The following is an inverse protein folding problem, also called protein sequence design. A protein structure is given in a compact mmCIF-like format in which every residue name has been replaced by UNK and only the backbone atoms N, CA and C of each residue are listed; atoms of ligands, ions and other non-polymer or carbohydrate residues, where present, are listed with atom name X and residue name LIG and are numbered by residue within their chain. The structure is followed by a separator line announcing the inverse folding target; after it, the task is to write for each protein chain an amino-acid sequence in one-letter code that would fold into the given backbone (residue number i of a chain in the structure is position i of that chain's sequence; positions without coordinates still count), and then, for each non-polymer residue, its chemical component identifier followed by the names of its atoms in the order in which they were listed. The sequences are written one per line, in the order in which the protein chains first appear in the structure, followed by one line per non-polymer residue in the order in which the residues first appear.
data_IF_723127990485
#
_entry.id   IF_723127990485
#
_cell.length_a   1.000
_cell.length_b   1.000
_cell.length_c   1.000
_cell.angle_alpha   90.00
_cell.angle_beta   90.00
_cell.angle_gamma   90.00
#
_symmetry.space_group_name_H-M   'P 1'
#
loop_
_entity.id
_entity.type
_entity.pdbx_description
1 polymer ?
#
# COMPACT_ATOMS: atom_id res chain seq x y z
N UNK A 1 60.24 -21.73 -45.48
CA UNK A 1 59.49 -22.66 -44.04
C UNK A 1 59.57 -22.08 -43.10
N UNK A 2 58.78 -21.84 -42.36
CA UNK A 2 58.61 -21.59 -40.77
C UNK A 2 58.39 -19.76 -40.40
N UNK A 3 57.12 -19.11 -41.06
CA UNK A 3 56.66 -17.36 -40.94
C UNK A 3 55.23 -17.51 -40.41
N UNK A 4 54.69 -18.57 -40.46
CA UNK A 4 52.94 -18.75 -40.56
C UNK A 4 52.01 -18.94 -39.27
N UNK A 5 52.76 -19.97 -38.20
CA UNK A 5 52.74 -20.02 -37.10
C UNK A 5 52.21 -19.48 -35.73
N UNK A 6 52.38 -17.84 -35.78
CA UNK A 6 52.10 -16.91 -34.80
C UNK A 6 51.05 -16.26 -34.97
N UNK A 7 49.89 -16.51 -35.99
CA UNK A 7 49.26 -15.60 -36.26
C UNK A 7 47.40 -15.99 -35.99
N UNK A 8 47.58 -17.24 -35.36
CA UNK A 8 46.12 -17.92 -35.11
C UNK A 8 45.92 -17.97 -33.57
N UNK A 9 46.32 -17.38 -32.71
CA UNK A 9 46.38 -17.34 -31.57
C UNK A 9 45.17 -16.00 -30.53
N UNK A 10 45.71 -14.84 -32.09
CA UNK A 10 45.23 -13.26 -31.37
C UNK A 10 43.45 -13.27 -31.90
N UNK A 11 42.92 -14.07 -32.13
CA UNK A 11 41.59 -14.24 -32.74
C UNK A 11 40.35 -14.30 -31.37
N UNK A 12 41.33 -15.56 -30.55
CA UNK A 12 40.20 -16.16 -29.66
C UNK A 12 39.62 -14.83 -28.37
N UNK A 13 40.13 -13.29 -28.68
CA UNK A 13 39.69 -12.51 -27.47
C UNK A 13 39.01 -11.19 -27.92
N UNK A 14 38.19 -11.55 -29.12
CA UNK A 14 36.85 -10.72 -28.83
C UNK A 14 35.58 -11.14 -28.90
N UNK A 15 35.41 -12.13 -27.87
CA UNK A 15 33.85 -12.14 -27.52
C UNK A 15 33.47 -10.84 -26.64
N UNK A 16 32.67 -10.16 -27.72
CA UNK A 16 32.15 -8.94 -26.66
C UNK A 16 31.25 -9.52 -25.60
N UNK A 17 31.81 -9.19 -24.33
CA UNK A 17 30.82 -9.32 -23.01
C UNK A 17 29.69 -8.69 -23.13
N UNK A 18 28.90 -9.00 -23.71
CA UNK A 18 27.51 -8.44 -23.80
C UNK A 18 26.79 -8.47 -22.26
N UNK A 19 27.38 -8.03 -21.63
CA UNK A 19 26.33 -7.09 -20.55
C UNK A 19 25.69 -6.45 -20.97
N UNK A 20 24.52 -7.08 -20.77
CA UNK A 20 23.05 -6.37 -20.74
C UNK A 20 23.12 -5.63 -19.80
N UNK A 21 22.68 -4.02 -20.63
CA UNK A 21 22.41 -3.28 -19.61
C UNK A 21 21.05 -3.43 -19.76
N UNK A 22 20.40 -3.29 -18.53
CA UNK A 22 18.96 -3.79 -18.16
C UNK A 22 18.83 -2.38 -17.84
N UNK A 23 17.94 -1.95 -19.27
CA UNK A 23 17.61 -0.26 -19.26
C UNK A 23 16.91 -0.25 -17.88
N UNK A 24 17.29 1.38 -17.27
CA UNK A 24 16.80 1.86 -16.47
C UNK A 24 14.79 1.50 -16.28
N UNK A 25 14.45 1.26 -17.59
CA UNK A 25 13.30 1.27 -18.11
C UNK A 25 12.74 0.13 -17.87
N UNK A 26 13.07 -0.65 -18.33
CA UNK A 26 12.53 -2.41 -18.25
C UNK A 26 12.90 -2.42 -16.62
N UNK A 27 13.81 -2.02 -15.44
CA UNK A 27 13.34 -2.07 -14.52
C UNK A 27 12.08 -1.46 -13.71
N UNK A 28 11.98 -0.55 -14.11
CA UNK A 28 10.73 0.70 -13.70
C UNK A 28 9.39 -0.16 -14.22
N UNK A 29 9.26 -0.72 -15.32
CA UNK A 29 8.14 -1.43 -16.22
C UNK A 29 7.89 -2.31 -14.97
N UNK A 30 8.95 -3.08 -14.53
CA UNK A 30 9.55 -4.21 -13.37
C UNK A 30 8.59 -3.89 -12.12
N UNK A 31 9.03 -3.09 -11.81
CA UNK A 31 8.80 -2.22 -10.68
C UNK A 31 6.97 -1.77 -10.71
N UNK A 32 6.44 -1.61 -11.76
CA UNK A 32 5.19 -1.01 -11.95
C UNK A 32 4.08 -2.01 -11.99
N UNK A 33 5.00 -3.02 -12.59
CA UNK A 33 3.69 -4.77 -12.66
C UNK A 33 3.80 -5.54 -11.58
N UNK A 34 4.40 -4.93 -10.28
CA UNK A 34 4.46 -5.68 -9.05
C UNK A 34 3.50 -4.74 -8.08
N UNK A 35 3.30 -3.16 -8.27
CA UNK A 35 2.60 -2.01 -7.40
C UNK A 35 1.23 -2.61 -7.69
N UNK A 36 1.19 -1.85 -6.24
CA UNK A 36 -0.43 -1.96 -5.67
C UNK A 36 -1.25 -0.56 -5.55
N UNK A 37 -2.19 -0.80 -6.12
CA UNK A 37 -3.11 0.40 -5.85
C UNK A 37 -4.40 0.05 -4.34
N UNK A 38 -4.12 0.80 -3.48
CA UNK A 38 -4.73 0.94 -2.36
C UNK A 38 -5.92 1.83 -2.10
N UNK A 39 -7.16 1.60 -2.40
CA UNK A 39 -8.20 3.07 -2.13
C UNK A 39 -9.10 3.04 -1.00
N UNK A 40 -9.17 3.72 -0.69
CA UNK A 40 -9.88 3.87 1.37
C UNK A 40 -10.23 4.99 0.58
N UNK A 41 -11.69 4.47 1.33
CA UNK A 41 -12.83 5.26 1.30
C UNK A 41 -13.23 5.04 3.12
N UNK A 42 -13.08 6.77 3.59
CA UNK A 42 -13.07 6.91 5.21
C UNK A 42 -14.04 7.70 5.39
N UNK A 43 -15.13 7.36 6.25
CA UNK A 43 -16.27 8.09 7.41
C UNK A 43 -16.03 8.47 7.88
N UNK A 44 -16.05 9.49 9.20
CA UNK A 44 -16.52 10.07 9.99
C UNK A 44 -17.89 10.39 11.00
N UNK A 45 -18.19 9.20 11.32
CA UNK A 45 -20.14 9.06 11.68
C UNK A 45 -20.01 9.90 13.20
N UNK A 46 -20.59 11.16 13.53
CA UNK A 46 -21.57 11.53 14.83
C UNK A 46 -22.62 11.25 15.17
N UNK A 47 -22.87 10.76 16.33
CA UNK A 47 -24.09 9.94 16.85
C UNK A 47 -25.20 11.27 16.57
N UNK A 48 -26.27 10.75 15.52
CA UNK A 48 -27.07 11.54 15.30
C UNK A 48 -26.93 11.18 13.60
N UNK A 49 -26.19 10.88 13.00
CA UNK A 49 -26.25 10.20 11.52
C UNK A 49 -26.01 11.22 10.58
N UNK A 50 -25.36 12.28 11.04
CA UNK A 50 -24.53 13.28 9.95
C UNK A 50 -23.31 13.38 10.00
N UNK A 51 -22.77 12.64 8.61
CA UNK A 51 -21.64 12.58 8.36
C UNK A 51 -20.94 14.07 8.74
N UNK A 52 -19.81 13.76 9.62
CA UNK A 52 -19.25 14.86 9.70
C UNK A 52 -17.70 15.39 8.72
N UNK A 53 -17.29 13.83 8.22
CA UNK A 53 -16.45 14.36 7.43
C UNK A 53 -16.37 12.68 6.15
N UNK A 54 -15.73 13.00 4.93
CA UNK A 54 -15.71 12.10 4.54
C UNK A 54 -14.63 12.43 3.02
N UNK A 55 -13.87 11.29 2.69
CA UNK A 55 -12.68 11.16 2.20
C UNK A 55 -12.40 9.76 1.10
N UNK A 56 -11.67 9.76 0.28
CA UNK A 56 -11.57 9.04 -1.05
C UNK A 56 -10.00 8.89 -1.37
N UNK A 57 -8.74 8.37 -0.53
CA UNK A 57 -7.77 8.51 -1.11
C UNK A 57 -7.12 7.16 -1.82
N UNK A 58 -6.54 7.10 -3.07
CA UNK A 58 -5.53 6.30 -3.55
C UNK A 58 -4.51 6.54 -3.18
N UNK A 59 -3.82 5.50 -3.16
CA UNK A 59 -2.28 5.50 -2.71
C UNK A 59 -1.08 4.20 -3.54
N UNK A 60 -0.65 4.52 -4.07
CA UNK A 60 0.28 3.10 -4.66
C UNK A 60 1.31 2.47 -4.45
N UNK A 61 2.13 1.78 -4.02
CA UNK A 61 2.69 0.98 -3.38
C UNK A 61 3.08 -0.30 -4.17
N UNK A 62 4.20 -0.87 -3.32
CA UNK A 62 4.50 -2.45 -3.99
C UNK A 62 4.22 -3.34 -2.49
N UNK A 63 4.12 -4.67 -2.68
CA UNK A 63 3.84 -5.24 -1.43
C UNK A 63 5.14 -5.30 -0.57
N UNK A 64 4.79 -5.40 0.41
CA UNK A 64 5.93 -5.31 1.61
C UNK A 64 6.17 -3.92 2.39
N UNK A 65 5.81 -2.62 1.67
CA UNK A 65 6.21 -1.38 1.55
C UNK A 65 4.85 -0.79 2.34
N UNK A 66 4.78 -0.23 3.23
CA UNK A 66 3.74 0.32 3.97
C UNK A 66 3.24 2.02 3.33
N UNK A 67 1.77 1.95 3.29
CA UNK A 67 1.17 3.47 2.85
C UNK A 67 0.56 4.21 4.46
N UNK A 68 0.96 5.22 4.59
CA UNK A 68 0.57 5.65 5.68
C UNK A 68 -0.68 6.97 5.40
N UNK A 69 -1.59 6.88 6.02
CA UNK A 69 -2.89 7.76 6.05
C UNK A 69 -3.09 8.48 7.73
N UNK A 70 -3.01 10.08 7.44
CA UNK A 70 -2.70 10.59 8.77
C UNK A 70 -3.99 11.48 8.35
N UNK A 71 -4.65 11.83 9.70
CA UNK A 71 -5.74 12.50 10.15
C UNK A 71 -5.04 13.30 11.20
N UNK A 72 -5.66 15.12 11.18
CA UNK A 72 -4.76 15.73 12.03
C UNK A 72 -5.66 16.53 12.38
N UNK A 73 -6.58 17.11 13.60
CA UNK A 73 -7.20 18.19 13.78
C UNK A 73 -6.61 18.84 15.00
N UNK A 74 -6.68 19.92 15.71
CA UNK A 74 -6.11 20.77 16.82
C UNK A 74 -6.43 19.64 18.07
N UNK A 75 -7.26 18.72 18.08
CA UNK A 75 -7.08 17.83 19.47
C UNK A 75 -6.99 16.80 19.32
N UNK A 76 -7.50 15.94 17.99
CA UNK A 76 -7.18 14.33 17.98
C UNK A 76 -5.82 14.30 17.07
N UNK A 77 -5.10 12.90 16.67
CA UNK A 77 -4.39 12.67 15.76
C UNK A 77 -4.36 11.10 15.68
N UNK A 78 -4.80 11.00 14.46
CA UNK A 78 -4.97 9.41 13.45
C UNK A 78 -4.06 9.60 12.52
N UNK A 79 -2.86 7.64 12.71
CA UNK A 79 -2.19 8.22 12.03
C UNK A 79 -3.01 6.04 11.63
N UNK A 80 -2.65 5.92 10.09
CA UNK A 80 -3.07 4.90 10.26
C UNK A 80 -2.09 3.69 8.90
N UNK A 81 -1.52 2.85 9.39
CA UNK A 81 -0.28 2.17 8.01
C UNK A 81 -1.05 0.92 7.55
N UNK A 82 -0.96 1.09 6.65
CA UNK A 82 -1.40 -0.32 5.49
C UNK A 82 -0.40 -0.88 4.86
N UNK A 83 0.24 -2.41 5.37
CA UNK A 83 1.12 -2.76 4.55
C UNK A 83 0.33 -3.83 3.41
N UNK A 84 0.73 -4.13 2.37
CA UNK A 84 0.30 -4.95 1.73
C UNK A 84 1.08 -6.06 1.33
N UNK A 85 1.29 -7.27 1.40
CA UNK A 85 1.65 -8.80 1.13
C UNK A 85 0.85 -9.48 0.15
N UNK A 86 1.72 -9.61 -0.49
CA UNK A 86 1.20 -10.41 -2.02
C UNK A 86 1.54 -11.42 -1.72
N UNK A 87 0.36 -12.95 -2.03
CA UNK A 87 0.85 -14.25 -1.65
C UNK A 87 0.44 -14.42 -3.46
N UNK A 88 0.86 -15.48 -3.49
CA UNK A 88 0.74 -15.84 -5.60
C UNK A 88 0.92 -17.79 -4.52
N UNK A 89 -0.27 -18.16 -5.10
CA UNK A 89 -0.61 -19.85 -5.24
C UNK A 89 -0.91 -20.75 -6.37
N UNK A 90 -1.08 -21.46 -6.75
CA UNK A 90 -1.76 -22.29 -7.91
C UNK A 90 -3.35 -21.77 -8.21
N UNK A 91 -4.28 -21.24 -7.15
CA UNK A 91 -5.50 -20.70 -7.21
C UNK A 91 -5.59 -18.97 -7.51
N UNK A 92 -4.33 -18.81 -7.61
CA UNK A 92 -4.00 -17.10 -8.06
C UNK A 92 -3.32 -16.04 -7.21
N UNK A 93 -4.01 -14.89 -7.39
CA UNK A 93 -2.98 -14.08 -6.54
C UNK A 93 -3.71 -13.83 -5.59
N UNK A 94 -3.52 -13.31 -3.90
CA UNK A 94 -3.96 -12.99 -2.90
C UNK A 94 -3.05 -11.70 -2.11
N UNK A 95 -3.83 -11.18 -1.60
CA UNK A 95 -2.98 -10.20 -0.17
C UNK A 95 -3.48 -10.43 0.81
N UNK A 96 -2.53 -10.10 1.61
CA UNK A 96 -2.66 -9.67 3.31
C UNK A 96 -2.74 -8.44 3.74
N UNK A 97 -3.76 -7.86 4.19
CA UNK A 97 -3.08 -6.62 4.41
C UNK A 97 -2.95 -6.51 5.85
N UNK A 98 -1.73 -5.97 6.44
CA UNK A 98 -1.79 -5.36 7.84
C UNK A 98 -1.97 -4.05 7.79
N UNK A 99 -2.69 -3.98 8.92
CA UNK A 99 -3.66 -2.63 9.35
C UNK A 99 -3.04 -2.08 10.57
N UNK A 100 -1.97 -0.91 10.92
CA UNK A 100 -2.33 -0.28 12.18
C UNK A 100 -2.57 0.87 12.43
N UNK A 101 -3.31 1.22 13.23
CA UNK A 101 -3.77 2.12 13.60
C UNK A 101 -3.22 2.72 14.67
N UNK A 102 -3.18 3.94 14.70
CA UNK A 102 -2.40 4.78 16.37
C UNK A 102 -3.29 6.25 16.57
N UNK A 103 -3.84 6.69 17.66
CA UNK A 103 -4.92 7.62 18.01
C UNK A 103 -4.56 8.07 19.30
N UNK A 104 -4.35 9.72 19.07
CA UNK A 104 -4.30 10.26 20.13
C UNK A 104 -5.43 11.65 20.03
N UNK A 105 -5.74 11.53 21.01
CA UNK A 105 -6.87 12.08 22.01
C UNK A 105 -6.47 13.12 23.31
N UNK A 106 -6.38 14.53 22.71
CA UNK A 106 -5.80 15.25 24.17
C UNK A 106 -7.15 16.19 24.34
N UNK A 107 -7.36 16.32 26.00
CA UNK A 107 -8.52 16.57 26.78
C UNK A 107 -8.08 17.79 27.87
N UNK A 108 -8.90 17.78 28.73
CA UNK A 108 -8.31 19.03 29.62
C UNK A 108 -7.73 17.82 30.93
N UNK A 109 -7.48 16.84 30.87
CA UNK A 109 -7.42 15.77 31.84
C UNK A 109 -5.92 14.82 30.67
N UNK A 110 -5.44 15.27 29.59
CA UNK A 110 -4.50 15.02 29.23
C UNK A 110 -4.66 13.89 27.89
N UNK A 111 -2.92 13.66 27.51
CA UNK A 111 -3.46 13.24 26.47
C UNK A 111 -3.56 11.11 26.33
N UNK A 112 -4.49 11.40 25.91
CA UNK A 112 -5.02 9.59 25.56
C UNK A 112 -4.56 8.91 24.53
N UNK A 113 -3.78 7.79 24.87
CA UNK A 113 -3.44 7.12 23.42
C UNK A 113 -3.56 5.67 23.61
N UNK A 114 -4.57 4.98 21.88
CA UNK A 114 -4.90 3.90 21.94
C UNK A 114 -4.26 3.71 20.17
N UNK A 115 -4.24 2.11 20.61
CA UNK A 115 -3.55 1.69 19.09
C UNK A 115 -4.20 0.34 18.69
N UNK A 116 -4.51 0.00 17.39
CA UNK A 116 -5.38 -1.16 17.17
C UNK A 116 -4.34 -1.97 15.98
N UNK A 117 -4.41 -3.06 15.32
CA UNK A 117 -3.55 -3.93 14.98
C UNK A 117 -4.89 -5.31 14.52
N UNK A 118 -4.58 -5.17 12.84
CA UNK A 118 -5.56 -5.94 11.78
C UNK A 118 -4.62 -6.56 10.75
N UNK A 119 -4.98 -7.86 10.73
CA UNK A 119 -4.30 -8.46 9.77
C UNK A 119 -5.69 -9.00 8.72
N UNK A 120 -5.70 -8.90 7.57
CA UNK A 120 -6.77 -9.81 6.71
C UNK A 120 -6.06 -9.88 5.48
N UNK A 121 -6.64 -10.94 5.53
CA UNK A 121 -6.56 -12.18 3.65
C UNK A 121 -7.63 -11.20 2.85
N UNK A 122 -7.46 -10.96 1.47
CA UNK A 122 -8.32 -10.71 0.63
C UNK A 122 -7.98 -10.53 -0.93
N UNK A 123 -8.88 -11.04 -1.56
CA UNK A 123 -8.62 -11.03 -2.79
C UNK A 123 -8.80 -9.74 -3.49
N UNK A 124 -8.17 -9.35 -4.80
CA UNK A 124 -7.59 -8.02 -5.58
C UNK A 124 -8.70 -7.98 -5.90
N UNK A 125 -9.70 -6.73 -5.78
CA UNK A 125 -10.57 -5.56 -5.85
C UNK A 125 -12.00 -6.24 -4.75
N UNK A 126 -11.15 -6.87 -3.91
CA UNK A 126 -12.26 -7.11 -2.59
C UNK A 126 -12.36 -5.79 -1.67
N UNK A 127 -13.53 -5.69 -1.40
CA UNK A 127 -13.46 -4.14 -0.35
C UNK A 127 -14.14 -4.64 1.04
N UNK A 128 -12.94 -4.62 2.35
CA UNK A 128 -13.16 -4.60 3.31
C UNK A 128 -13.38 -3.51 4.37
N UNK A 129 -14.26 -3.74 5.58
CA UNK A 129 -14.37 -2.92 6.23
C UNK A 129 -13.20 -3.21 7.55
N UNK A 130 -12.48 -2.06 7.79
CA UNK A 130 -11.93 -1.57 8.77
C UNK A 130 -12.40 -0.24 9.80
N UNK A 131 -12.49 -0.83 11.30
CA UNK A 131 -12.64 0.14 12.00
C UNK A 131 -11.72 0.89 13.17
N UNK A 132 -10.37 1.28 12.33
CA UNK A 132 -9.53 1.97 13.28
C UNK A 132 -9.54 2.77 15.12
N UNK A 133 -10.80 3.28 14.98
CA UNK A 133 -11.25 3.29 16.39
C UNK A 133 -11.96 2.34 17.07
N UNK A 134 -12.01 0.80 16.73
CA UNK A 134 -12.95 0.10 16.91
C UNK A 134 -14.49 0.37 16.71
N UNK A 135 -15.32 -1.18 17.29
CA UNK A 135 -16.79 -1.11 16.54
C UNK A 135 -17.43 -0.67 17.97
N UNK A 136 -17.34 0.63 17.95
CA UNK A 136 -18.41 1.08 19.05
C UNK A 136 -17.62 1.32 20.46
N UNK A 137 -16.92 2.51 20.49
CA UNK A 137 -16.08 3.48 21.78
C UNK A 137 -18.11 3.60 22.90
N UNK A 138 -18.34 2.92 23.25
CA UNK A 138 -19.48 3.15 24.36
C UNK A 138 -18.07 3.88 25.15
N UNK A 139 -18.55 5.29 25.25
CA UNK A 139 -17.80 5.83 26.85
C UNK A 139 -16.45 6.41 26.78
N UNK A 140 -15.55 7.12 25.75
CA UNK A 140 -14.75 7.67 25.54
C UNK A 140 -14.07 8.72 25.27
N UNK A 141 -15.45 9.44 24.96
CA UNK A 141 -15.05 11.14 24.87
C UNK A 141 -16.07 12.13 25.41
N UNK A 142 -15.70 12.92 26.18
CA UNK A 142 -16.47 14.18 26.84
C UNK A 142 -16.77 14.81 25.81
N UNK A 143 -17.67 14.69 24.65
CA UNK A 143 -17.86 15.33 23.55
C UNK A 143 -18.59 14.30 22.60
N UNK A 144 -18.61 13.54 22.39
CA UNK A 144 -19.49 12.35 21.48
C UNK A 144 -19.05 11.28 21.14
N UNK A 145 -19.67 9.99 21.01
CA UNK A 145 -19.34 8.87 20.66
C UNK A 145 -18.76 8.84 18.99
N UNK A 146 -17.18 9.35 18.76
CA UNK A 146 -16.90 9.25 17.32
C UNK A 146 -16.63 7.95 16.64
N UNK A 147 -16.80 7.93 16.02
CA UNK A 147 -17.50 6.32 14.85
C UNK A 147 -16.06 6.50 13.74
N UNK A 148 -15.15 6.11 13.59
CA UNK A 148 -14.51 6.09 12.11
C UNK A 148 -14.81 4.48 11.07
N UNK A 149 -15.35 4.69 10.11
CA UNK A 149 -15.44 3.03 9.42
C UNK A 149 -14.73 3.69 8.06
N UNK A 150 -13.64 2.68 7.29
CA UNK A 150 -13.03 3.02 6.54
C UNK A 150 -13.26 1.19 5.26
N UNK A 151 -13.74 1.59 4.15
CA UNK A 151 -13.79 0.67 2.83
C UNK A 151 -12.73 0.79 2.53
N UNK A 152 -11.62 -0.22 2.43
CA UNK A 152 -10.33 -0.89 1.87
C UNK A 152 -10.33 -1.19 1.09
N UNK A 153 -9.84 -1.18 -0.50
CA UNK A 153 -9.85 -1.86 -1.72
C UNK A 153 -8.09 -1.99 -1.91
N UNK A 154 -7.63 -3.20 -2.21
CA UNK A 154 -6.68 -3.92 -2.97
C UNK A 154 -6.51 -3.92 -4.48
N UNK A 155 -5.92 -3.73 -5.47
CA UNK A 155 -5.94 -3.80 -6.57
C UNK A 155 -4.29 -3.83 -7.12
N UNK A 156 -4.46 -4.91 -8.22
CA UNK A 156 -3.03 -4.60 -9.12
C UNK A 156 -2.90 -3.03 -9.69
N UNK A 157 -1.91 -2.43 -9.46
CA UNK A 157 -1.45 -1.42 -10.18
C UNK A 157 -1.55 -1.25 -11.71
N UNK A 158 -2.49 -0.67 -12.56
CA UNK A 158 -2.72 -0.78 -14.18
C UNK A 158 -2.72 0.88 -14.17
N UNK A 159 -1.34 1.17 -15.22
CA UNK A 159 -1.64 2.13 -15.88
C UNK A 159 -2.13 2.66 -17.22
N UNK A 160 -2.58 4.28 -16.67
CA UNK A 160 -3.68 4.28 -18.17
C UNK A 160 -3.12 3.98 -19.33
N UNK A 161 -2.26 3.58 -20.29
CA UNK A 161 -1.78 3.23 -20.94
C UNK A 161 -2.70 2.01 -21.80
N UNK A 162 -3.04 1.13 -20.81
CA UNK A 162 -3.70 -0.18 -21.09
C UNK A 162 -5.21 -0.42 -20.91
N UNK A 163 -5.94 1.22 -21.26
CA UNK A 163 -7.00 1.25 -21.28
C UNK A 163 -7.77 1.40 -22.67
N UNK A 164 -6.73 2.10 -23.29
CA UNK A 164 -6.78 2.47 -24.55
C UNK A 164 -6.48 1.58 -26.19
N UNK A 165 -6.10 0.20 -25.71
CA UNK A 165 -6.60 -0.92 -26.76
C UNK A 165 -7.21 -1.71 -26.25
N UNK A 166 -8.35 -1.62 -26.45
CA UNK A 166 -9.39 -2.76 -26.89
C UNK A 166 -10.64 -1.92 -28.24
#
# INVERSE_FOLDING_TARGET
MRKVIFIYCLILLSVPFLFADETKEETLARILKEAVSISVHSQIVLQGNDKYWESDITKVTIPGRAVTLLFETESEKLSIELTPFKSESDDGVSYTLTAVSQFWHEDSEGVQFRSSFKSISLLPGELILFYPLGLKTQEVLSGGNLHMEMGIRIEPYRTEKEEQTD
#
